data_IF_005594033023
#
_entry.id   IF_005594033023
#
_cell.length_a   1.000
_cell.length_b   1.000
_cell.length_c   1.000
_cell.angle_alpha   90.00
_cell.angle_beta   90.00
_cell.angle_gamma   90.00
#
_symmetry.space_group_name_H-M   'P 1'
#
loop_
_entity.id
_entity.type
_entity.pdbx_description
1 polymer ?
#
# COMPACT_ATOMS: atom_id res chain seq x y z
N UNK A 1 59.51 -19.02 -11.69
CA UNK A 1 58.89 -18.75 -12.57
C UNK A 1 57.79 -19.79 -12.98
N UNK A 2 56.73 -19.18 -13.15
CA UNK A 2 55.86 -18.00 -13.29
C UNK A 2 55.01 -17.85 -12.15
N UNK A 3 54.52 -16.28 -11.50
CA UNK A 3 54.03 -15.63 -12.63
C UNK A 3 52.47 -15.41 -12.30
N UNK A 4 51.41 -15.37 -11.85
CA UNK A 4 50.73 -14.71 -12.02
C UNK A 4 49.43 -14.87 -13.19
N UNK A 5 47.89 -14.23 -12.80
CA UNK A 5 47.51 -13.37 -12.39
C UNK A 5 45.93 -13.42 -11.55
N UNK A 6 45.84 -13.07 -11.00
CA UNK A 6 44.55 -12.28 -10.66
C UNK A 6 42.93 -13.10 -10.77
N UNK A 7 42.46 -13.38 -10.03
CA UNK A 7 40.60 -13.63 -9.64
C UNK A 7 40.53 -13.49 -8.30
N UNK A 8 40.33 -11.79 -7.99
CA UNK A 8 39.85 -11.46 -6.66
C UNK A 8 38.21 -11.56 -7.00
N UNK A 9 37.49 -12.51 -7.21
CA UNK A 9 36.13 -12.10 -7.00
C UNK A 9 35.72 -11.95 -5.36
N UNK A 10 35.72 -10.86 -5.35
CA UNK A 10 34.97 -9.74 -3.99
C UNK A 10 33.63 -10.48 -4.26
N UNK A 11 33.28 -11.72 -4.04
CA UNK A 11 32.07 -12.13 -3.32
C UNK A 11 31.18 -10.90 -2.83
N UNK A 12 30.43 -10.46 -2.98
CA UNK A 12 30.01 -9.54 -2.24
C UNK A 12 28.85 -10.46 -1.40
N UNK A 13 29.24 -10.79 -0.25
CA UNK A 13 28.22 -11.92 0.62
C UNK A 13 27.08 -10.84 0.78
N UNK A 14 26.15 -11.48 -0.13
CA UNK A 14 24.60 -10.50 -0.21
C UNK A 14 24.00 -11.18 1.21
N UNK A 15 24.14 -10.07 1.94
CA UNK A 15 23.18 -10.25 3.34
C UNK A 15 22.35 -11.45 3.09
N UNK A 16 22.73 -12.11 4.11
CA UNK A 16 21.72 -13.77 4.23
C UNK A 16 20.18 -13.02 4.63
N UNK A 17 19.46 -12.96 3.74
CA UNK A 17 18.16 -12.33 4.13
C UNK A 17 17.79 -14.14 5.34
N UNK A 18 17.21 -13.58 6.29
CA UNK A 18 16.64 -14.42 7.50
C UNK A 18 15.06 -13.79 7.38
N UNK A 19 14.57 -15.12 6.55
CA UNK A 19 13.30 -15.03 6.45
C UNK A 19 12.65 -14.96 7.93
N UNK A 20 11.76 -14.30 7.37
CA UNK A 20 10.58 -13.91 9.13
C UNK A 20 11.37 -12.45 10.29
N UNK A 21 12.31 -12.13 9.65
CA UNK A 21 13.47 -10.84 10.02
C UNK A 21 12.83 -9.45 9.60
N UNK A 22 11.63 -9.43 8.66
CA UNK A 22 10.57 -8.12 8.39
C UNK A 22 10.34 -7.52 9.48
N UNK A 23 10.88 -6.34 10.20
CA UNK A 23 10.10 -5.48 11.54
C UNK A 23 8.41 -5.46 11.42
N UNK A 24 7.94 -5.41 12.26
CA UNK A 24 6.74 -5.42 11.86
C UNK A 24 5.80 -3.78 11.50
N UNK A 25 6.86 -3.10 11.49
CA UNK A 25 7.20 -1.21 10.95
C UNK A 25 6.77 -1.48 9.45
N UNK A 26 7.87 -2.68 8.68
CA UNK A 26 7.78 -2.65 6.84
C UNK A 26 6.40 -3.41 6.45
N UNK A 27 6.01 -4.05 7.46
CA UNK A 27 4.27 -4.44 7.14
C UNK A 27 3.72 -3.84 7.03
N UNK A 28 3.42 -2.79 7.88
CA UNK A 28 2.32 -1.62 8.08
C UNK A 28 2.68 -0.58 6.94
N UNK A 29 3.65 0.12 6.72
CA UNK A 29 4.09 0.80 5.77
C UNK A 29 3.52 -0.05 3.95
N UNK A 30 3.88 -1.73 3.43
CA UNK A 30 3.74 -2.29 2.87
C UNK A 30 2.00 -2.30 2.69
N UNK A 31 1.15 -2.36 3.89
CA UNK A 31 -0.05 -2.07 3.37
C UNK A 31 -0.79 -0.92 3.46
N UNK A 32 -0.49 -0.16 3.88
CA UNK A 32 -0.29 0.83 3.49
C UNK A 32 -0.14 1.74 2.01
N UNK A 33 0.72 1.44 1.77
CA UNK A 33 0.82 1.41 0.34
C UNK A 33 0.05 0.75 -0.79
N UNK A 34 -0.47 -0.38 -0.27
CA UNK A 34 -1.13 -1.65 -1.43
C UNK A 34 -2.62 -0.89 -1.49
N UNK A 35 -3.03 -0.27 0.20
CA UNK A 35 -4.23 0.32 0.23
C UNK A 35 -4.46 1.80 -0.92
N UNK A 36 -3.60 2.29 -0.53
CA UNK A 36 -3.51 3.40 -1.60
C UNK A 36 -3.43 3.18 -3.10
N UNK A 37 -2.50 2.17 -3.36
CA UNK A 37 -2.53 1.54 -5.09
C UNK A 37 -4.12 1.03 -5.10
N UNK A 38 -4.94 0.28 -4.61
CA UNK A 38 -5.99 0.05 -4.74
C UNK A 38 -7.09 1.02 -5.03
N UNK A 39 -6.95 2.07 -3.82
CA UNK A 39 -7.82 2.93 -3.83
C UNK A 39 -8.08 4.10 -5.03
N UNK A 40 -6.35 4.33 -5.64
CA UNK A 40 -6.18 4.56 -7.50
C UNK A 40 -6.51 3.99 -8.02
N UNK A 41 -6.24 2.72 -8.08
CA UNK A 41 -6.80 2.30 -9.55
C UNK A 41 -8.39 2.42 -9.48
N UNK A 42 -9.27 1.99 -8.33
CA UNK A 42 -10.34 1.59 -8.15
C UNK A 42 -11.07 3.86 -8.90
N UNK A 43 -10.53 4.57 -8.40
CA UNK A 43 -10.43 5.96 -8.51
C UNK A 43 -10.51 5.99 -10.43
N UNK A 44 -9.20 5.83 -10.83
CA UNK A 44 -8.75 5.79 -12.10
C UNK A 44 -9.75 4.88 -13.24
N UNK A 45 -10.44 3.74 -12.40
CA UNK A 45 -11.32 2.72 -13.34
C UNK A 45 -12.80 3.69 -13.54
N UNK A 46 -12.92 4.37 -12.72
CA UNK A 46 -14.48 5.25 -12.56
C UNK A 46 -13.99 6.15 -13.57
N UNK A 47 -13.08 6.82 -13.68
CA UNK A 47 -12.69 7.90 -14.71
C UNK A 47 -12.51 7.45 -15.98
N UNK A 48 -11.95 7.10 -16.39
CA UNK A 48 -11.45 5.81 -17.51
C UNK A 48 -13.02 5.44 -18.52
N UNK A 49 -13.75 4.49 -17.59
CA UNK A 49 -14.88 4.19 -17.76
C UNK A 49 -16.17 3.93 -17.47
N UNK A 50 -16.61 5.02 -16.94
CA UNK A 50 -17.45 5.10 -15.82
C UNK A 50 -18.91 4.43 -16.13
N UNK A 51 -19.27 4.19 -17.91
CA UNK A 51 -20.17 4.03 -18.05
C UNK A 51 -20.31 1.98 -17.60
N UNK A 52 -18.74 1.71 -17.96
CA UNK A 52 -18.57 0.00 -17.73
C UNK A 52 -18.33 -0.50 -15.72
N UNK A 53 -17.87 0.83 -15.34
CA UNK A 53 -17.68 0.33 -14.11
C UNK A 53 -18.82 0.81 -13.20
N UNK A 54 -19.61 1.45 -13.60
CA UNK A 54 -21.18 1.69 -13.33
C UNK A 54 -22.38 0.92 -13.49
N UNK A 55 -22.61 0.36 -14.53
CA UNK A 55 -23.67 -0.79 -15.07
C UNK A 55 -22.93 -1.89 -15.40
N UNK A 56 -22.03 -2.35 -16.14
CA UNK A 56 -21.48 -3.49 -16.19
C UNK A 56 -22.12 -3.46 -17.79
N UNK A 57 -22.33 -5.36 -18.52
CA UNK A 57 -22.30 -5.62 -19.36
C UNK A 57 -24.34 -5.76 -19.67
N UNK A 58 -24.94 -4.83 -18.39
CA UNK A 58 -26.65 -4.65 -18.62
C UNK A 58 -26.86 -4.04 -19.54
N UNK A 59 -27.91 -4.69 -20.45
CA UNK A 59 -28.77 -4.52 -21.57
C UNK A 59 -29.78 -4.06 -21.04
N UNK A 60 -31.02 -3.29 -21.07
CA UNK A 60 -32.09 -2.87 -20.69
C UNK A 60 -32.97 -3.03 -22.31
N UNK A 61 -33.93 -3.64 -22.43
CA UNK A 61 -35.03 -2.89 -23.65
C UNK A 61 -35.53 -1.94 -23.39
N UNK A 62 -35.38 -1.00 -24.56
CA UNK A 62 -36.19 0.46 -24.61
C UNK A 62 -37.44 -0.02 -25.05
N UNK A 63 -38.73 0.17 -24.62
CA UNK A 63 -40.25 -0.17 -25.38
C UNK A 63 -39.51 0.82 -26.13
N UNK A 64 -40.21 0.21 -27.87
CA UNK A 64 -40.13 0.92 -29.21
C UNK A 64 -39.31 0.76 -30.19
N UNK A 65 -38.18 -0.49 -29.47
CA UNK A 65 -37.47 -0.45 -30.26
C UNK A 65 -36.53 -1.62 -30.01
N UNK A 66 -36.86 -2.83 -30.84
CA UNK A 66 -36.53 -4.17 -30.31
C UNK A 66 -34.96 -4.72 -30.12
N UNK A 67 -34.10 -3.83 -30.38
CA UNK A 67 -32.72 -3.79 -30.35
C UNK A 67 -32.54 -3.55 -28.88
N UNK A 68 -32.05 -4.65 -28.06
CA UNK A 68 -31.35 -4.07 -26.22
C UNK A 68 -30.03 -3.44 -26.42
N UNK A 69 -30.37 -2.08 -25.75
CA UNK A 69 -29.28 -1.48 -25.63
C UNK A 69 -28.57 -1.06 -24.25
N UNK A 70 -27.31 -1.08 -23.80
CA UNK A 70 -26.44 -0.67 -23.23
C UNK A 70 -26.66 0.71 -22.43
N UNK A 71 -26.82 0.49 -20.87
CA UNK A 71 -27.04 1.08 -19.76
C UNK A 71 -25.46 2.14 -20.30
N UNK A 72 -25.59 3.67 -20.29
CA UNK A 72 -24.80 4.75 -19.61
C UNK A 72 -25.58 6.03 -19.20
N UNK A 73 -24.28 6.39 -18.92
CA UNK A 73 -24.73 7.53 -17.64
C UNK A 73 -25.51 8.78 -18.09
N UNK A 74 -25.61 9.18 -19.48
CA UNK A 74 -26.34 10.08 -20.15
C UNK A 74 -27.81 9.59 -20.26
N UNK A 75 -27.80 8.40 -20.04
CA UNK A 75 -29.26 8.15 -20.52
C UNK A 75 -29.89 7.89 -19.15
N UNK A 76 -29.40 7.77 -17.66
CA UNK A 76 -29.91 7.64 -16.78
C UNK A 76 -30.07 9.17 -16.51
N UNK A 77 -29.24 10.00 -16.65
CA UNK A 77 -29.72 11.60 -16.65
C UNK A 77 -30.95 11.87 -17.17
N UNK A 78 -31.49 11.25 -18.71
CA UNK A 78 -32.53 11.53 -19.30
C UNK A 78 -33.73 10.72 -18.47
N UNK A 79 -33.89 10.36 -17.35
CA UNK A 79 -34.92 9.98 -17.02
C UNK A 79 -34.92 8.11 -16.89
N UNK A 80 -34.14 7.71 -17.44
CA UNK A 80 -34.25 6.25 -17.95
C UNK A 80 -34.36 5.31 -16.56
N UNK A 81 -35.65 5.34 -15.59
CA UNK A 81 -34.72 4.71 -14.22
C UNK A 81 -34.57 3.02 -13.62
N UNK A 82 -34.69 2.25 -15.64
CA UNK A 82 -34.39 0.94 -16.00
C UNK A 82 -33.07 0.90 -14.95
N UNK A 83 -31.76 1.59 -15.19
CA UNK A 83 -30.50 1.58 -15.49
C UNK A 83 -30.25 1.53 -13.55
N UNK A 84 -30.15 0.29 -12.83
CA UNK A 84 -29.34 0.43 -11.60
C UNK A 84 -27.79 0.50 -11.78
N UNK A 85 -27.49 1.46 -10.82
CA UNK A 85 -25.77 1.35 -10.85
C UNK A 85 -25.68 0.47 -9.36
N UNK A 86 -24.35 0.05 -9.79
CA UNK A 86 -23.80 -0.90 -8.58
C UNK A 86 -23.12 -0.11 -7.74
N UNK A 87 -23.12 -1.52 -6.37
CA UNK A 87 -23.20 -0.55 -5.16
C UNK A 87 -21.40 -0.35 -5.35
N UNK A 88 -20.81 -0.75 -5.89
CA UNK A 88 -19.54 -0.37 -5.00
C UNK A 88 -19.08 0.70 -6.20
N UNK A 89 -19.48 1.19 -6.82
CA UNK A 89 -19.58 2.53 -7.51
C UNK A 89 -20.41 3.50 -7.25
N UNK A 90 -21.44 3.50 -6.56
CA UNK A 90 -22.16 4.33 -5.42
C UNK A 90 -21.41 4.69 -4.40
N UNK A 91 -20.60 3.14 -3.59
CA UNK A 91 -19.89 3.67 -2.50
C UNK A 91 -19.03 4.50 -2.47
N UNK A 92 -18.17 3.94 -3.84
CA UNK A 92 -17.25 4.88 -4.12
C UNK A 92 -17.02 6.19 -4.03
N UNK A 93 -18.21 6.93 -5.03
CA UNK A 93 -18.60 8.16 -5.29
C UNK A 93 -18.90 9.06 -4.12
N UNK A 94 -19.66 8.34 -3.15
CA UNK A 94 -19.78 8.60 -1.59
C UNK A 94 -18.86 9.13 -1.23
N UNK A 95 -17.97 8.08 -1.07
CA UNK A 95 -16.71 7.81 -0.19
C UNK A 95 -15.71 9.45 -0.84
N UNK A 96 -15.52 9.30 -1.57
CA UNK A 96 -14.56 10.37 -2.71
C UNK A 96 -15.14 11.59 -2.58
N UNK A 97 -16.29 12.40 -2.41
CA UNK A 97 -17.20 13.66 -2.00
C UNK A 97 -17.61 13.88 -0.68
N UNK A 98 -16.87 12.37 0.70
CA UNK A 98 -17.53 12.49 2.07
C UNK A 98 -16.37 12.58 2.65
N UNK A 99 -15.10 12.21 2.19
CA UNK A 99 -13.88 11.73 2.64
C UNK A 99 -13.06 12.54 1.95
N UNK A 100 -13.07 14.11 2.11
CA UNK A 100 -11.74 14.83 1.62
C UNK A 100 -10.59 15.25 3.06
N UNK A 101 -11.75 15.25 4.27
CA UNK A 101 -11.08 15.70 5.44
C UNK A 101 -9.77 14.59 6.06
N UNK A 102 -10.52 13.33 5.92
CA UNK A 102 -9.53 11.91 6.17
C UNK A 102 -8.73 11.47 5.18
N UNK A 103 -8.69 12.22 4.07
CA UNK A 103 -7.66 12.39 3.13
C UNK A 103 -6.63 12.77 3.33
N UNK A 104 -6.72 14.08 3.59
CA UNK A 104 -5.42 15.07 3.82
C UNK A 104 -5.08 14.78 5.32
N UNK A 105 -5.64 14.41 6.42
CA UNK A 105 -5.36 13.99 7.63
C UNK A 105 -4.48 12.88 7.48
N UNK A 106 -4.36 11.65 6.70
CA UNK A 106 -3.98 10.60 6.09
C UNK A 106 -2.65 10.88 5.63
N UNK A 107 -2.55 12.26 4.86
CA UNK A 107 -1.73 12.59 3.69
C UNK A 107 -0.23 13.38 4.47
N UNK A 108 -0.52 14.24 5.39
CA UNK A 108 -0.10 14.52 7.02
C UNK A 108 0.21 13.47 7.64
N UNK A 109 -0.03 12.30 8.03
CA UNK A 109 -0.18 11.84 8.69
C UNK A 109 1.67 10.59 8.27
N UNK A 110 1.10 10.38 6.83
CA UNK A 110 2.38 9.47 5.98
C UNK A 110 3.30 10.54 6.14
N UNK A 111 3.58 11.41 5.81
CA UNK A 111 4.27 12.97 5.73
C UNK A 111 5.50 12.89 7.08
N UNK A 112 4.79 13.07 8.29
CA UNK A 112 5.06 13.28 9.69
C UNK A 112 5.76 11.99 9.83
N UNK A 113 5.24 10.86 9.52
CA UNK A 113 6.10 9.33 9.69
C UNK A 113 7.43 9.76 8.84
N UNK A 114 7.39 9.89 7.70
CA UNK A 114 8.74 9.75 6.97
C UNK A 114 9.56 10.25 7.60
N UNK A 115 8.90 11.71 7.36
CA UNK A 115 10.07 13.04 8.16
C UNK A 115 10.96 12.08 9.72
N UNK A 116 9.67 11.99 10.74
CA UNK A 116 10.56 11.21 11.46
C UNK A 116 11.60 10.17 11.72
N UNK A 117 11.09 9.13 10.65
CA UNK A 117 11.82 8.38 10.09
C UNK A 117 13.21 8.84 9.67
N UNK A 118 12.90 10.09 8.72
CA UNK A 118 14.47 10.13 7.79
C UNK A 118 15.35 10.96 9.13
N UNK A 119 14.47 11.85 10.39
CA UNK A 119 15.25 12.88 11.26
C UNK A 119 16.16 11.19 12.18
N UNK A 120 15.52 10.37 12.79
CA UNK A 120 16.10 9.57 13.11
C UNK A 120 17.46 8.54 12.26
N UNK A 121 17.30 8.42 11.16
CA UNK A 121 17.86 7.88 10.43
C UNK A 121 19.07 8.25 10.06
N UNK A 122 18.86 10.31 9.94
CA UNK A 122 20.08 10.81 9.52
C UNK A 122 20.83 10.91 11.02
N UNK A 123 20.11 11.16 12.42
CA UNK A 123 20.54 11.04 13.22
C UNK A 123 21.49 9.97 13.49
N UNK A 124 20.96 9.14 12.73
CA UNK A 124 22.03 7.72 13.11
C UNK A 124 23.14 7.43 12.57
N UNK A 125 22.56 8.34 10.77
CA UNK A 125 23.94 7.95 10.27
C UNK A 125 24.75 9.12 10.21
N UNK A 126 25.07 10.18 11.04
CA UNK A 126 25.36 11.16 11.58
C UNK A 126 26.41 11.24 13.11
N UNK A 127 25.25 10.41 14.02
CA UNK A 127 25.89 9.77 15.61
C UNK A 127 26.03 8.83 15.40
N UNK A 128 25.95 7.50 14.60
CA UNK A 128 26.78 6.24 14.98
C UNK A 128 27.72 6.03 14.13
N UNK A 129 28.60 6.83 13.84
CA UNK A 129 30.18 6.79 13.52
C UNK A 129 30.65 6.47 14.99
N UNK A 130 30.66 6.42 15.90
CA UNK A 130 31.31 6.48 17.21
C UNK A 130 30.82 4.83 18.50
N UNK A 131 30.49 4.06 17.65
CA UNK A 131 29.89 3.19 18.51
C UNK A 131 30.73 1.96 17.60
N UNK A 132 32.23 1.43 18.41
CA UNK A 132 33.04 0.36 18.20
C UNK A 132 31.60 -0.94 18.04
N UNK A 133 32.08 -2.05 17.10
CA UNK A 133 30.80 -2.89 17.08
C UNK A 133 31.29 -4.06 18.23
N UNK A 134 30.08 -3.57 18.92
CA UNK A 134 29.55 -4.84 20.32
C UNK A 134 28.27 -4.73 19.83
N UNK A 135 27.97 -6.28 19.28
CA UNK A 135 26.18 -7.24 19.41
C UNK A 135 25.67 -6.34 20.25
N UNK A 136 24.90 -5.56 20.14
CA UNK A 136 23.17 -5.63 20.66
C UNK A 136 22.13 -5.11 19.84
N UNK A 137 22.01 -6.48 19.03
CA UNK A 137 20.71 -6.15 19.00
C UNK A 137 20.14 -6.02 19.74
N UNK A 138 19.13 -4.99 19.67
CA UNK A 138 17.63 -5.11 20.47
C UNK A 138 16.80 -5.55 20.09
N UNK A 139 16.45 -6.95 20.62
CA UNK A 139 14.66 -7.37 20.71
C UNK A 139 15.50 -8.90 20.96
N UNK A 140 15.59 -8.82 22.79
CA UNK A 140 16.13 -10.29 23.03
C UNK A 140 15.87 -10.43 24.87
N UNK A 141 16.09 -8.90 24.88
CA UNK A 141 16.10 -9.33 26.49
C UNK A 141 14.99 -9.63 27.00
N UNK A 142 13.62 -9.32 26.56
CA UNK A 142 12.65 -9.53 27.18
C UNK A 142 11.89 -10.93 27.33
N UNK A 143 13.01 -11.66 26.29
CA UNK A 143 12.26 -12.98 26.68
C UNK A 143 13.32 -14.00 27.44
N UNK A 144 14.26 -13.75 28.12
CA UNK A 144 15.43 -14.04 28.92
C UNK A 144 15.10 -13.67 30.66
N UNK A 145 14.19 -12.68 31.01
CA UNK A 145 13.84 -12.58 32.26
C UNK A 145 12.97 -13.16 32.57
N UNK A 146 11.95 -13.84 31.53
CA UNK A 146 10.59 -14.89 32.07
C UNK A 146 10.80 -16.59 31.86
N UNK A 147 12.18 -16.44 31.86
CA UNK A 147 12.97 -17.97 32.19
C UNK A 147 13.77 -18.03 33.12
N UNK A 148 14.19 -16.75 34.24
CA UNK A 148 14.54 -16.68 35.30
C UNK A 148 13.68 -16.99 36.40
N UNK A 149 12.34 -16.23 36.26
CA UNK A 149 11.55 -16.34 37.26
C UNK A 149 10.52 -17.46 37.73
N UNK A 150 10.49 -18.38 36.52
CA UNK A 150 10.12 -19.81 36.44
C UNK A 150 10.75 -21.14 37.46
N UNK A 151 11.96 -20.70 38.09
CA UNK A 151 12.78 -21.84 38.53
C UNK A 151 13.45 -21.34 40.05
N UNK A 152 12.60 -20.53 40.46
CA UNK A 152 12.68 -19.91 41.84
C UNK A 152 11.21 -20.11 42.62
#
# INVERSE_FOLDING_TARGET
MGSSPSGSVSSVVLYALKARQTSPQALLVMCNAISYILLALCMALLTIAPDYTAFGSQTVAVEGSGTPRHCTLSRRENGAASCQISVIAAFFGRIAVAMPFFSVAYFFANWAFIGKFCVVFILGLFCQQRQPFTDTAPDGDDEEEIGLLAFN
#
